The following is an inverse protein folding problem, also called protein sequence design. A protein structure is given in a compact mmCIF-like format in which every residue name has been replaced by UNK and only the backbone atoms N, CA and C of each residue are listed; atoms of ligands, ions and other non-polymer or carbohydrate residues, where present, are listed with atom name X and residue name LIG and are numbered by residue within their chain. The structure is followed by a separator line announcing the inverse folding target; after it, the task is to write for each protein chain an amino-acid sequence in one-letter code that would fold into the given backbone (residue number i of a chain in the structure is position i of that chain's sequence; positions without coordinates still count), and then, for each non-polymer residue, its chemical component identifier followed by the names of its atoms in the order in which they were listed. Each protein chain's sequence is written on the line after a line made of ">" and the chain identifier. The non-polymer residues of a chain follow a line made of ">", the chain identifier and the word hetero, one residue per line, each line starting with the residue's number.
data_IF_987825318194
#
_entry.id   IF_987825318194
#
_cell.length_a   1.000
_cell.length_b   1.000
_cell.length_c   1.000
_cell.angle_alpha   90.00
_cell.angle_beta   90.00
_cell.angle_gamma   90.00
#
_symmetry.space_group_name_H-M   'P 1'
#
loop_
_entity.id
_entity.type
_entity.pdbx_description
1 polymer ?
#
# COMPACT_ATOMS: atom_id res chain seq x y z
N UNK A 1 -38.65 7.30 -0.13
CA UNK A 1 -38.10 8.42 0.01
C UNK A 1 -37.60 9.00 1.39
N UNK A 2 -36.64 8.72 1.55
CA UNK A 2 -35.99 9.16 3.02
C UNK A 2 -34.19 9.75 2.70
N UNK A 3 -34.57 10.92 3.08
CA UNK A 3 -33.02 11.47 2.44
C UNK A 3 -32.58 11.91 4.11
N UNK A 4 -31.47 11.50 4.15
CA UNK A 4 -30.18 11.92 5.68
C UNK A 4 -29.23 12.15 5.07
N UNK A 5 -29.21 13.69 5.58
CA UNK A 5 -27.47 14.41 5.31
C UNK A 5 -27.36 14.14 6.55
N UNK A 6 -26.16 13.89 7.06
CA UNK A 6 -25.32 13.94 8.24
C UNK A 6 -23.51 14.50 7.49
N UNK A 7 -23.85 15.80 7.43
CA UNK A 7 -22.63 16.35 7.76
C UNK A 7 -21.47 16.00 8.75
N UNK A 8 -20.07 15.53 8.91
CA UNK A 8 -19.41 15.48 9.73
C UNK A 8 -18.21 16.98 9.28
N UNK A 9 -18.37 17.78 10.29
CA UNK A 9 -17.46 18.61 10.60
C UNK A 9 -15.93 18.82 10.63
N UNK A 10 -15.33 19.08 10.02
CA UNK A 10 -13.96 18.76 10.04
C UNK A 10 -13.74 19.27 11.30
N UNK A 11 -12.75 19.12 12.65
CA UNK A 11 -11.90 19.35 13.58
C UNK A 11 -10.64 19.09 13.35
N UNK A 12 -9.67 20.52 13.30
CA UNK A 12 -8.17 20.29 12.93
C UNK A 12 -7.81 20.82 14.71
N UNK A 13 -7.20 19.68 14.87
CA UNK A 13 -6.55 19.92 16.52
C UNK A 13 -4.85 20.14 16.51
N UNK A 14 -4.32 21.75 16.22
CA UNK A 14 -3.36 22.11 16.51
C UNK A 14 -3.05 22.46 17.95
N UNK A 15 -1.90 21.51 18.47
CA UNK A 15 -1.52 21.66 19.47
C UNK A 15 -0.26 21.59 19.48
N UNK A 16 0.96 22.94 20.03
CA UNK A 16 2.03 23.33 20.46
C UNK A 16 2.14 23.01 21.92
N UNK A 17 3.14 22.26 21.88
CA UNK A 17 3.72 22.14 23.36
C UNK A 17 5.48 22.28 23.06
N UNK A 18 6.04 23.80 23.15
CA UNK A 18 7.44 23.54 23.08
C UNK A 18 7.72 23.92 25.03
N UNK A 19 8.53 22.89 25.69
CA UNK A 19 8.76 22.99 27.32
C UNK A 19 10.39 22.42 27.18
N UNK A 20 11.14 23.37 27.45
CA UNK A 20 12.63 23.39 27.67
C UNK A 20 12.65 22.79 28.93
N UNK A 21 13.43 21.63 28.90
CA UNK A 21 14.39 21.30 30.17
C UNK A 21 15.81 21.11 30.22
N UNK A 22 16.46 22.33 30.17
CA UNK A 22 18.48 22.28 30.17
C UNK A 22 18.57 21.42 31.70
N UNK A 23 19.61 20.45 31.17
CA UNK A 23 20.69 20.34 31.90
C UNK A 23 22.20 19.59 31.11
N UNK A 24 23.15 19.21 31.54
CA UNK A 24 24.54 19.31 30.67
C UNK A 24 24.81 18.11 31.26
N UNK A 25 25.77 17.27 30.46
CA UNK A 25 27.17 16.90 30.68
C UNK A 25 27.70 15.63 30.75
N UNK A 26 28.05 15.28 29.90
CA UNK A 26 29.08 13.46 29.95
C UNK A 26 30.09 13.95 30.65
N UNK A 27 30.72 13.42 31.33
CA UNK A 27 32.78 12.98 31.66
C UNK A 27 32.65 11.61 31.86
N UNK A 28 33.52 11.24 31.38
CA UNK A 28 34.38 9.70 30.85
C UNK A 28 34.82 9.23 32.16
N UNK A 29 34.98 7.97 32.56
CA UNK A 29 36.34 6.80 32.71
C UNK A 29 36.85 7.15 34.10
N UNK A 30 36.51 6.06 34.94
CA UNK A 30 38.20 5.40 35.80
C UNK A 30 37.71 4.51 36.31
N UNK A 31 38.86 3.25 36.02
CA UNK A 31 38.82 1.78 36.58
C UNK A 31 38.98 1.91 38.27
N UNK A 32 38.59 0.74 38.94
CA UNK A 32 39.69 0.03 39.50
C UNK A 32 38.98 -1.36 40.11
N UNK A 33 39.38 -2.10 40.57
CA UNK A 33 39.28 -3.82 40.78
C UNK A 33 39.18 -4.39 42.23
N UNK A 34 38.60 -5.05 42.48
CA UNK A 34 39.11 -6.65 43.46
C UNK A 34 38.08 -6.45 44.96
N UNK A 35 37.64 -8.24 44.12
CA UNK A 35 37.19 -9.10 45.47
C UNK A 35 36.32 -9.03 46.26
N UNK A 36 34.99 -9.64 46.44
CA UNK A 36 34.83 -10.52 47.77
C UNK A 36 33.84 -10.99 47.57
N UNK A 37 33.78 -12.49 47.82
CA UNK A 37 32.97 -14.10 48.02
C UNK A 37 30.99 -13.41 48.89
N UNK A 38 30.23 -13.50 48.28
CA UNK A 38 29.41 -14.12 49.09
C UNK A 38 28.18 -15.19 48.07
N UNK A 39 28.13 -16.73 48.72
CA UNK A 39 27.36 -17.25 47.74
C UNK A 39 26.28 -17.20 48.77
N UNK A 40 25.21 -16.82 47.89
CA UNK A 40 23.78 -16.55 48.50
C UNK A 40 22.51 -17.09 47.17
N UNK A 41 23.07 -18.55 47.25
CA UNK A 41 21.63 -19.19 46.86
C UNK A 41 19.95 -19.30 47.39
N UNK A 42 19.03 -18.75 46.05
CA UNK A 42 17.46 -18.74 46.70
C UNK A 42 16.80 -18.12 45.48
N UNK A 43 16.26 -19.06 45.17
CA UNK A 43 15.04 -19.63 44.01
C UNK A 43 14.97 -18.80 42.82
N UNK A 44 15.01 -19.30 41.44
CA UNK A 44 14.24 -18.66 40.15
C UNK A 44 12.66 -18.86 40.37
N UNK A 45 12.32 -17.81 40.10
CA UNK A 45 10.71 -17.48 40.33
C UNK A 45 10.27 -17.69 38.64
N UNK A 46 10.71 -18.78 38.01
CA UNK A 46 9.82 -19.24 37.18
C UNK A 46 8.03 -18.64 37.08
N UNK A 47 7.65 -17.92 36.86
CA UNK A 47 6.51 -17.44 37.01
C UNK A 47 6.27 -16.37 36.13
N UNK A 48 6.96 -15.52 35.48
CA UNK A 48 6.68 -14.34 34.35
C UNK A 48 6.41 -14.43 32.92
N UNK A 49 6.43 -16.15 32.51
CA UNK A 49 6.78 -16.17 30.85
C UNK A 49 5.88 -17.07 30.89
N UNK A 50 4.56 -17.98 31.67
CA UNK A 50 3.42 -18.41 31.04
C UNK A 50 2.06 -17.26 30.53
N UNK A 51 2.32 -16.32 30.91
CA UNK A 51 1.13 -15.39 30.78
C UNK A 51 0.74 -14.13 29.22
N UNK A 52 2.28 -14.41 28.97
CA UNK A 52 2.61 -13.69 27.64
C UNK A 52 2.74 -14.50 26.04
N UNK A 53 2.88 -15.92 26.42
CA UNK A 53 3.20 -17.07 25.43
C UNK A 53 1.85 -17.41 24.66
N UNK A 54 0.58 -17.35 25.59
CA UNK A 54 -0.47 -17.56 24.76
C UNK A 54 -1.40 -16.58 24.13
N UNK A 55 -1.01 -15.12 24.36
CA UNK A 55 -1.32 -14.17 23.25
C UNK A 55 -0.58 -14.00 22.39
N UNK A 56 0.89 -14.40 22.49
CA UNK A 56 1.23 -14.15 20.89
C UNK A 56 1.28 -15.71 20.13
N UNK A 57 1.14 -16.58 20.65
CA UNK A 57 0.75 -17.74 20.23
C UNK A 57 -1.20 -17.54 19.17
N UNK A 58 -1.62 -17.16 19.72
CA UNK A 58 -3.26 -16.90 19.75
C UNK A 58 -2.93 -15.59 18.30
N UNK A 59 -2.61 -14.73 18.55
CA UNK A 59 -1.87 -13.45 17.95
C UNK A 59 -1.64 -14.43 16.29
N UNK A 60 -0.19 -14.80 16.54
CA UNK A 60 0.58 -15.83 15.27
C UNK A 60 -0.71 -16.75 14.65
N UNK A 61 -1.66 -17.27 15.40
CA UNK A 61 -2.38 -18.26 14.14
C UNK A 61 -3.63 -17.49 13.82
N UNK A 62 -4.12 -16.30 14.68
CA UNK A 62 -5.12 -15.26 13.77
C UNK A 62 -4.26 -14.53 12.27
N UNK A 63 -3.08 -14.14 12.91
CA UNK A 63 -2.53 -13.66 11.83
C UNK A 63 -2.06 -14.66 10.63
N UNK A 64 -2.01 -15.70 10.82
CA UNK A 64 -1.87 -17.29 10.00
C UNK A 64 -2.87 -17.20 8.95
N UNK A 65 -4.21 -17.07 9.79
CA UNK A 65 -5.43 -17.73 8.76
C UNK A 65 -5.93 -16.19 8.22
N UNK A 66 -5.43 -15.40 8.52
CA UNK A 66 -5.98 -13.76 8.05
C UNK A 66 -4.85 -13.93 6.71
N UNK A 67 -3.95 -14.19 6.39
CA UNK A 67 -2.94 -14.35 5.26
C UNK A 67 -3.25 -15.68 4.03
N UNK A 68 -3.59 -16.92 4.93
CA UNK A 68 -4.27 -17.61 4.20
C UNK A 68 -5.50 -17.28 3.78
N UNK A 69 -6.47 -16.89 4.09
CA UNK A 69 -7.82 -16.30 3.44
C UNK A 69 -7.24 -15.16 2.62
N UNK A 70 -6.47 -14.54 2.68
CA UNK A 70 -6.21 -13.69 1.22
C UNK A 70 -6.08 -14.48 0.42
N UNK A 71 -4.41 -15.65 0.42
CA UNK A 71 -3.67 -16.45 -0.63
C UNK A 71 -4.81 -16.65 -1.50
N UNK A 72 -5.88 -17.71 -0.44
CA UNK A 72 -6.90 -18.20 -1.24
C UNK A 72 -8.16 -17.14 -2.03
N UNK A 73 -8.16 -16.13 -1.30
CA UNK A 73 -9.16 -15.21 -2.05
C UNK A 73 -8.37 -15.03 -3.77
N UNK A 74 -7.19 -14.94 -3.44
CA UNK A 74 -6.35 -14.32 -4.90
C UNK A 74 -5.82 -15.61 -5.79
N UNK A 75 -6.14 -16.12 -5.47
CA UNK A 75 -5.36 -17.75 -6.03
C UNK A 75 -5.24 -17.47 -7.39
N UNK A 76 -6.29 -17.24 -8.05
CA UNK A 76 -6.40 -17.71 -9.60
C UNK A 76 -6.25 -15.89 -10.08
N UNK A 77 -5.94 -14.63 -9.27
CA UNK A 77 -5.78 -13.14 -9.82
C UNK A 77 -4.13 -12.98 -10.26
N UNK A 78 -3.21 -14.43 -10.21
CA UNK A 78 -2.17 -14.06 -10.62
C UNK A 78 -1.52 -14.18 -11.92
N UNK A 79 -2.40 -13.66 -12.84
CA UNK A 79 -2.15 -13.66 -14.08
C UNK A 79 -1.80 -12.26 -14.82
N UNK A 80 -0.48 -11.45 -14.99
CA UNK A 80 -0.54 -10.66 -16.09
C UNK A 80 0.67 -9.71 -15.36
N UNK A 81 0.31 -9.58 -13.63
CA UNK A 81 0.93 -8.41 -12.84
C UNK A 81 2.17 -9.00 -12.18
N UNK A 82 3.36 -8.97 -12.43
CA UNK A 82 4.44 -9.09 -11.58
C UNK A 82 4.46 -8.80 -10.23
N UNK A 83 4.34 -7.60 -9.97
CA UNK A 83 3.83 -6.86 -8.70
C UNK A 83 3.13 -7.53 -7.57
N UNK A 84 2.05 -7.58 -8.69
CA UNK A 84 0.83 -8.58 -7.42
C UNK A 84 1.59 -9.98 -7.24
N UNK A 85 2.25 -10.41 -7.88
CA UNK A 85 2.70 -11.74 -7.94
C UNK A 85 3.32 -11.91 -6.70
N UNK A 86 4.90 -10.76 -6.86
CA UNK A 86 5.95 -11.22 -5.74
C UNK A 86 4.91 -10.67 -4.51
N UNK A 87 3.78 -9.82 -4.19
CA UNK A 87 2.96 -9.30 -2.89
C UNK A 87 2.65 -10.91 -2.53
N UNK A 88 1.91 -11.13 -3.44
CA UNK A 88 1.50 -13.19 -2.85
C UNK A 88 2.96 -13.72 -2.42
N UNK A 89 3.99 -13.76 -3.27
CA UNK A 89 4.85 -14.69 -2.70
C UNK A 89 5.49 -14.18 -1.35
N UNK A 90 5.72 -13.27 -0.97
CA UNK A 90 5.91 -12.33 -0.16
C UNK A 90 5.01 -13.26 1.59
N UNK A 91 3.63 -13.35 0.92
CA UNK A 91 2.35 -13.87 1.80
C UNK A 91 2.98 -15.12 2.06
N UNK A 92 3.28 -15.94 0.78
CA UNK A 92 3.38 -17.53 1.05
C UNK A 92 4.42 -17.98 1.93
N UNK A 93 5.11 -17.10 1.85
CA UNK A 93 6.83 -17.16 2.87
C UNK A 93 6.04 -16.40 4.09
N UNK A 94 5.39 -15.41 4.60
CA UNK A 94 5.27 -15.44 5.58
C UNK A 94 3.88 -16.39 6.87
N UNK A 95 3.14 -16.96 5.81
CA UNK A 95 2.89 -18.09 6.66
C UNK A 95 3.19 -19.01 7.46
N UNK A 96 4.57 -19.13 6.36
CA UNK A 96 6.00 -20.77 7.32
C UNK A 96 6.25 -19.86 8.34
N UNK A 97 6.35 -18.52 8.74
CA UNK A 97 7.02 -17.37 9.84
C UNK A 97 6.84 -18.21 11.04
N UNK A 98 7.40 -18.65 11.83
CA UNK A 98 6.89 -18.44 13.13
C UNK A 98 7.20 -17.87 13.92
N UNK A 99 6.34 -17.72 15.22
CA UNK A 99 6.43 -16.85 16.17
C UNK A 99 7.48 -15.44 16.66
N UNK A 100 8.53 -16.36 16.10
CA UNK A 100 9.74 -14.95 16.94
C UNK A 100 10.04 -14.38 15.37
N UNK A 101 9.52 -14.53 14.13
CA UNK A 101 8.89 -13.35 13.13
C UNK A 101 7.80 -13.10 13.08
N UNK A 102 6.55 -13.28 14.39
CA UNK A 102 5.24 -12.52 14.45
C UNK A 102 5.33 -11.05 13.78
N UNK A 103 6.02 -10.70 14.11
CA UNK A 103 6.32 -8.95 14.22
C UNK A 103 6.66 -8.66 11.95
N UNK A 104 7.02 -9.58 11.39
CA UNK A 104 7.33 -9.44 10.12
C UNK A 104 6.02 -10.12 9.46
N UNK A 105 5.83 -10.73 10.40
CA UNK A 105 4.10 -11.53 9.38
C UNK A 105 3.40 -10.74 9.55
N UNK A 106 3.34 -9.94 10.80
CA UNK A 106 2.00 -8.93 11.26
C UNK A 106 2.33 -7.83 9.59
N UNK A 107 3.79 -7.63 9.73
CA UNK A 107 3.85 -6.69 8.75
C UNK A 107 3.57 -6.82 7.14
N UNK A 108 3.94 -8.14 6.57
CA UNK A 108 3.66 -9.09 5.38
C UNK A 108 2.23 -8.64 5.16
N UNK A 109 1.65 -8.99 6.25
CA UNK A 109 -0.55 -8.95 6.09
C UNK A 109 -0.22 -7.27 5.81
N UNK A 110 -0.05 -6.43 6.39
CA UNK A 110 -0.37 -5.00 6.52
C UNK A 110 0.15 -4.28 5.20
N UNK A 111 1.40 -4.96 4.76
CA UNK A 111 1.57 -4.36 3.22
C UNK A 111 1.36 -4.62 2.12
N UNK A 112 0.96 -5.63 2.09
CA UNK A 112 0.26 -6.82 1.16
C UNK A 112 -1.03 -6.07 1.20
N UNK A 113 -2.25 -5.16 2.49
CA UNK A 113 -3.48 -5.08 2.35
C UNK A 113 -3.37 -3.50 1.86
N UNK A 114 -2.43 -2.96 2.06
CA UNK A 114 -2.04 -1.40 1.86
C UNK A 114 -1.52 -1.42 0.21
N UNK A 115 -0.89 -2.03 -0.23
CA UNK A 115 -0.75 -2.30 -1.94
C UNK A 115 -1.96 -2.69 -2.30
N UNK A 116 -2.63 -3.95 -2.15
CA UNK A 116 -3.74 -4.63 -2.98
C UNK A 116 -4.76 -3.19 -2.94
N UNK A 117 -5.09 -2.53 -1.31
CA UNK A 117 -6.18 -1.17 -1.74
C UNK A 117 -5.97 -0.51 -2.57
N UNK A 118 -4.53 0.11 -2.88
CA UNK A 118 -3.91 1.14 -4.20
C UNK A 118 -4.21 0.76 -5.21
N UNK A 119 -4.32 -0.85 -5.40
CA UNK A 119 -4.76 -1.28 -6.60
C UNK A 119 -5.85 -1.32 -6.83
N UNK A 120 -6.40 -1.70 -6.58
CA UNK A 120 -7.90 -1.88 -6.61
C UNK A 120 -8.33 -0.42 -6.68
N UNK A 121 -8.22 0.68 -6.13
CA UNK A 121 -8.54 2.10 -6.42
C UNK A 121 -8.33 2.50 -7.60
N UNK A 122 -6.87 2.16 -8.37
CA UNK A 122 -6.09 2.11 -9.28
C UNK A 122 -6.96 1.78 -10.17
N UNK A 123 -7.20 0.23 -10.76
CA UNK A 123 -8.52 -0.30 -11.57
C UNK A 123 -9.87 -0.14 -11.64
N UNK A 124 -10.26 0.42 -10.36
CA UNK A 124 -11.47 1.02 -10.32
C UNK A 124 -11.57 2.87 -11.48
N UNK A 125 -10.49 3.10 -11.14
CA UNK A 125 -10.14 4.55 -11.70
C UNK A 125 -9.68 4.47 -13.08
N UNK A 126 -9.30 3.41 -13.69
CA UNK A 126 -9.26 2.80 -15.17
C UNK A 126 -10.55 2.47 -15.60
N UNK A 127 -11.14 1.68 -15.22
CA UNK A 127 -12.34 1.45 -15.68
C UNK A 127 -13.04 2.73 -15.76
N UNK A 128 -13.05 3.75 -14.55
CA UNK A 128 -14.03 4.30 -14.79
C UNK A 128 -13.82 5.85 -15.77
N UNK A 129 -12.45 5.56 -16.00
CA UNK A 129 -11.76 6.29 -17.19
C UNK A 129 -12.08 5.96 -18.71
N UNK A 130 -12.18 4.41 -18.56
CA UNK A 130 -12.37 3.51 -19.45
C UNK A 130 -13.96 4.35 -20.10
N UNK A 131 -15.02 3.92 -19.27
CA UNK A 131 -16.54 4.11 -19.58
C UNK A 131 -16.49 5.92 -19.64
N UNK A 132 -15.60 6.81 -19.32
CA UNK A 132 -15.87 8.17 -20.26
C UNK A 132 -15.68 8.39 -21.23
N UNK A 133 -14.41 7.37 -21.73
CA UNK A 133 -13.66 7.20 -23.04
C UNK A 133 -14.74 6.39 -24.23
N UNK A 134 -15.79 5.83 -23.79
CA UNK A 134 -16.90 4.89 -24.33
C UNK A 134 -17.74 6.48 -24.62
N UNK A 135 -18.10 7.02 -23.62
CA UNK A 135 -18.99 8.18 -24.05
C UNK A 135 -18.66 9.47 -24.69
N UNK A 136 -17.07 9.55 -24.67
CA UNK A 136 -16.51 10.75 -25.28
C UNK A 136 -16.09 10.10 -27.01
N UNK A 137 -16.04 8.58 -27.20
CA UNK A 137 -15.57 8.12 -28.77
C UNK A 137 -17.14 8.05 -29.79
N UNK A 138 -18.37 8.12 -29.42
CA UNK A 138 -19.31 8.22 -30.26
C UNK A 138 -19.29 9.74 -30.85
N UNK A 139 -19.17 10.36 -30.67
CA UNK A 139 -19.54 12.06 -30.34
C UNK A 139 -18.54 12.50 -31.35
N UNK A 140 -17.26 11.66 -31.67
CA UNK A 140 -15.95 12.46 -32.32
C UNK A 140 -16.10 12.03 -33.98
N UNK A 141 -16.05 12.61 -34.69
CA UNK A 141 -15.91 12.11 -36.36
C UNK A 141 -15.36 11.06 -36.20
N UNK A 142 -15.53 9.96 -37.24
CA UNK A 142 -14.47 9.17 -37.41
C UNK A 142 -13.73 9.17 -37.99
N UNK A 143 -12.54 8.89 -37.58
CA UNK A 143 -10.97 8.62 -37.98
C UNK A 143 -9.94 10.18 -37.88
N UNK A 144 -10.89 11.13 -37.62
CA UNK A 144 -10.39 12.46 -36.90
C UNK A 144 -9.53 12.23 -35.61
N UNK A 145 -8.66 13.36 -35.80
CA UNK A 145 -7.47 13.46 -34.71
C UNK A 145 -7.86 13.10 -33.62
N UNK A 146 -8.72 13.63 -33.00
CA UNK A 146 -9.36 13.28 -31.21
C UNK A 146 -10.05 12.03 -31.66
N UNK A 147 -10.97 11.23 -32.04
CA UNK A 147 -11.21 9.95 -32.23
C UNK A 147 -9.91 8.75 -32.13
N UNK A 148 -8.49 9.17 -32.69
CA UNK A 148 -7.70 8.15 -32.46
C UNK A 148 -6.73 8.62 -31.30
N UNK A 149 -6.84 9.58 -31.10
CA UNK A 149 -6.46 9.96 -30.08
C UNK A 149 -7.20 9.72 -28.14
N UNK A 150 -8.47 9.59 -28.33
CA UNK A 150 -9.12 8.92 -27.19
C UNK A 150 -9.26 7.43 -27.59
N UNK A 151 -9.13 6.78 -28.46
CA UNK A 151 -8.87 5.54 -28.97
C UNK A 151 -7.70 4.91 -28.26
N UNK A 152 -6.35 5.58 -28.53
CA UNK A 152 -5.16 5.34 -28.22
C UNK A 152 -5.05 5.56 -26.57
N UNK A 153 -5.92 6.53 -25.64
CA UNK A 153 -6.03 6.74 -24.50
C UNK A 153 -6.59 5.53 -24.03
N UNK A 154 -8.10 4.54 -24.54
CA UNK A 154 -8.66 3.41 -24.07
C UNK A 154 -7.63 2.26 -24.37
N UNK A 155 -7.27 2.60 -25.46
CA UNK A 155 -5.95 1.13 -25.06
C UNK A 155 -5.40 0.64 -24.08
N UNK A 156 -4.66 2.27 -24.19
CA UNK A 156 -3.35 2.20 -23.15
C UNK A 156 -3.97 1.60 -21.94
N UNK A 157 -5.05 2.22 -21.04
CA UNK A 157 -5.64 2.26 -20.13
C UNK A 157 -6.19 0.23 -19.92
N UNK A 158 -6.79 -0.18 -21.00
CA UNK A 158 -7.08 -1.43 -20.91
C UNK A 158 -5.63 -2.38 -20.81
N UNK A 159 -4.61 -1.88 -21.44
CA UNK A 159 -3.64 -2.70 -20.77
C UNK A 159 -2.95 -2.18 -19.58
N UNK A 160 -3.42 -1.11 -19.38
CA UNK A 160 -2.64 -0.66 -17.79
C UNK A 160 -2.95 -1.39 -16.82
N UNK A 161 -3.87 -1.90 -16.85
CA UNK A 161 -4.76 -3.18 -15.50
C UNK A 161 -3.49 -4.29 -14.98
N UNK A 162 -2.76 -4.80 -15.84
CA UNK A 162 -1.49 -5.62 -15.64
C UNK A 162 -0.37 -5.13 -15.35
N UNK A 163 -0.03 -3.61 -15.25
CA UNK A 163 0.87 -2.67 -14.42
C UNK A 163 1.31 -3.04 -13.66
N UNK A 164 2.25 -2.72 -12.82
CA UNK A 164 2.48 -2.34 -11.22
C UNK A 164 1.39 -0.97 -10.94
N UNK A 165 1.40 -0.63 -9.79
CA UNK A 165 0.52 0.58 -9.03
C UNK A 165 1.12 1.90 -9.77
N UNK A 166 2.55 1.89 -10.25
CA UNK A 166 2.78 3.22 -10.53
C UNK A 166 2.54 2.98 -12.39
N UNK A 167 2.71 2.05 -12.77
CA UNK A 167 2.64 1.75 -14.38
C UNK A 167 1.28 2.49 -14.18
N UNK A 168 0.00 1.77 -13.98
CA UNK A 168 -1.55 2.52 -13.49
C UNK A 168 -1.32 3.84 -12.95
N UNK A 169 -1.20 4.14 -12.09
CA UNK A 169 -1.23 5.56 -12.20
C UNK A 169 -0.61 6.43 -13.18
N UNK A 170 0.53 6.09 -13.27
CA UNK A 170 0.79 6.49 -14.64
C UNK A 170 -0.03 6.85 -16.08
N UNK A 171 -0.39 5.93 -16.24
CA UNK A 171 -1.57 5.47 -17.63
C UNK A 171 -3.03 6.52 -17.40
N UNK A 172 -3.53 6.62 -16.16
CA UNK A 172 -4.01 7.47 -15.53
C UNK A 172 -3.71 8.59 -15.59
N UNK A 173 -2.81 9.20 -15.55
CA UNK A 173 -2.36 10.58 -15.47
C UNK A 173 -2.26 11.27 -16.55
N UNK A 174 -1.62 10.51 -18.02
CA UNK A 174 -1.58 10.44 -18.93
C UNK A 174 -3.19 10.31 -19.83
N UNK A 175 -3.85 9.47 -19.23
CA UNK A 175 -5.01 9.47 -20.27
C UNK A 175 -6.15 10.70 -19.87
N UNK A 176 -6.12 11.99 -18.90
CA UNK A 176 -6.16 12.77 -18.17
C UNK A 176 -6.52 13.89 -19.35
N UNK A 177 -5.11 13.93 -20.34
CA UNK A 177 -5.09 14.99 -21.42
C UNK A 177 -6.23 15.22 -22.38
N UNK A 178 -7.45 16.23 -22.93
CA UNK A 178 -8.28 16.16 -23.93
C UNK A 178 -7.28 16.69 -24.95
N UNK A 179 -8.09 16.19 -26.22
CA UNK A 179 -7.90 16.51 -27.28
C UNK A 179 -8.04 17.92 -28.02
N UNK A 180 -6.68 18.54 -28.52
CA UNK A 180 -6.98 19.63 -28.55
C UNK A 180 -7.19 20.08 -29.81
N UNK A 181 -8.48 20.61 -30.52
CA UNK A 181 -9.14 20.95 -31.65
C UNK A 181 -8.13 22.10 -32.30
N UNK A 182 -7.28 22.89 -32.02
CA UNK A 182 -6.17 23.69 -32.31
C UNK A 182 -5.06 23.71 -32.31
N UNK A 183 -4.60 22.96 -33.51
CA UNK A 183 -3.47 23.11 -33.43
C UNK A 183 -3.62 24.34 -34.85
N UNK A 184 -2.79 25.82 -34.44
CA UNK A 184 -2.71 26.17 -35.66
C UNK A 184 -2.36 25.46 -36.87
N UNK A 185 -2.92 25.36 -37.93
CA UNK A 185 -2.83 25.30 -39.70
C UNK A 185 -1.25 24.65 -39.77
N UNK A 186 -0.57 23.60 -39.44
CA UNK A 186 0.24 22.93 -40.19
C UNK A 186 0.19 22.80 -41.51
N UNK A 187 -0.26 23.15 -42.38
CA UNK A 187 -0.37 23.59 -43.82
C UNK A 187 0.83 24.63 -44.08
N UNK A 188 2.11 23.90 -43.77
CA UNK A 188 3.15 24.18 -45.04
C UNK A 188 4.47 23.80 -44.71
N UNK A 189 5.28 22.77 -44.94
CA UNK A 189 6.04 22.41 -45.22
C UNK A 189 5.99 21.91 -46.87
N UNK A 190 5.64 22.33 -47.69
CA UNK A 190 6.07 22.02 -49.19
C UNK A 190 7.59 21.43 -49.02
N UNK A 191 7.27 20.25 -50.36
CA UNK A 191 8.59 20.16 -50.98
C UNK A 191 9.18 18.85 -50.51
#
# INVERSE_FOLDING_TARGET
>A
MIWIWSLITLGIIVGAMGGVIISPREDKDKSTTTATTAKVTSPVDLKTNETTLEPLAALDKSITADIENILTKYERECMGNSEFTENLDLLRKAVKWNKNQLEDKINAKINFNTYNGQRISLEKQIDQRIEALNNILPTQEPNSRCSKFYLKQRETLKNAKTLSNEGKSSALLQSKEICKTNDYNDDDYYY
#
